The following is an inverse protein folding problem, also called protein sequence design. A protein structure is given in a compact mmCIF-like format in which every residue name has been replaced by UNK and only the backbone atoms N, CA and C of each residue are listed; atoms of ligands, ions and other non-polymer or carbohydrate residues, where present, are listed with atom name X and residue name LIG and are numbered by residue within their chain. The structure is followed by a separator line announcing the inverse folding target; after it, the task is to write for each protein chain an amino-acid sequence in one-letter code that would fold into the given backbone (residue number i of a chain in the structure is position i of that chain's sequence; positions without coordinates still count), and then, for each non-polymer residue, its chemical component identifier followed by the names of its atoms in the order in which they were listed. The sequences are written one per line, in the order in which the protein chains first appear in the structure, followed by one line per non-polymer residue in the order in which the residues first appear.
data_IF_532278265101
#
_entry.id   IF_532278265101
#
_cell.length_a   1.000
_cell.length_b   1.000
_cell.length_c   1.000
_cell.angle_alpha   90.00
_cell.angle_beta   90.00
_cell.angle_gamma   90.00
#
_symmetry.space_group_name_H-M   'P 1'
#
loop_
_entity.id
_entity.type
_entity.pdbx_description
1 polymer ?
#
# COMPACT_ATOMS: atom_id res chain seq x y z
N UNK A 1 -5.04 -2.96 -23.11
CA UNK A 1 -3.66 -2.59 -22.92
C UNK A 1 -4.00 -2.02 -21.63
N UNK A 2 -2.69 -2.65 -20.52
CA UNK A 2 -3.28 -2.67 -18.82
C UNK A 2 -2.53 -1.22 -18.91
N UNK A 3 -2.90 -0.28 -18.22
CA UNK A 3 -2.29 0.69 -17.38
C UNK A 3 -1.63 0.53 -16.12
N UNK A 4 -0.14 0.90 -15.99
CA UNK A 4 0.69 0.94 -14.76
C UNK A 4 0.13 0.73 -13.62
N UNK A 5 -0.70 2.11 -13.37
CA UNK A 5 -1.53 1.98 -12.13
C UNK A 5 -2.13 1.03 -11.55
N UNK A 6 -3.08 0.11 -12.52
CA UNK A 6 -3.70 -1.09 -12.00
C UNK A 6 -2.64 -1.86 -10.73
N UNK A 7 -0.69 -1.80 -11.13
CA UNK A 7 -0.09 -2.58 -10.38
C UNK A 7 0.74 -1.34 -8.93
N UNK A 8 0.95 -0.41 -9.66
CA UNK A 8 2.05 0.32 -9.23
C UNK A 8 1.47 1.16 -7.78
N UNK A 9 0.30 1.25 -8.05
CA UNK A 9 -0.17 2.98 -7.48
C UNK A 9 0.42 3.04 -5.67
N UNK A 10 0.31 1.75 -5.51
CA UNK A 10 0.35 1.78 -3.93
C UNK A 10 1.51 2.18 -4.06
N UNK A 11 2.87 1.32 -4.47
CA UNK A 11 4.26 1.49 -4.16
C UNK A 11 4.99 2.63 -4.79
N UNK A 12 4.08 3.25 -5.88
CA UNK A 12 4.64 4.66 -6.06
C UNK A 12 4.59 5.58 -5.12
N UNK A 13 3.71 5.55 -4.38
CA UNK A 13 3.26 6.45 -3.62
C UNK A 13 4.08 6.50 -2.57
N UNK A 14 4.57 5.03 -1.84
CA UNK A 14 5.46 4.77 -0.54
C UNK A 14 6.96 5.23 -0.92
N UNK A 15 7.66 4.47 -3.04
CA UNK A 15 9.12 4.53 -2.99
C UNK A 15 8.67 6.11 -3.31
N UNK A 16 8.24 6.68 -4.34
CA UNK A 16 8.30 8.17 -5.11
C UNK A 16 8.12 9.04 -4.45
N UNK A 17 6.89 9.06 -3.57
CA UNK A 17 5.95 10.21 -3.12
C UNK A 17 6.69 10.63 -1.87
N UNK A 18 6.95 9.30 -0.67
CA UNK A 18 7.21 9.23 0.86
C UNK A 18 8.59 9.38 0.69
N UNK A 19 9.13 8.17 0.03
CA UNK A 19 10.66 7.84 0.55
C UNK A 19 11.57 9.19 -0.59
N UNK A 20 11.25 8.80 -1.75
CA UNK A 20 12.16 9.75 -2.66
C UNK A 20 11.78 11.55 -2.89
N UNK A 21 10.73 11.77 -2.64
CA UNK A 21 9.98 13.21 -2.79
C UNK A 21 9.90 14.05 -1.63
N UNK A 22 9.58 13.10 -0.42
CA UNK A 22 9.40 13.37 1.21
C UNK A 22 7.82 14.70 0.84
N UNK A 23 7.30 14.19 -0.34
CA UNK A 23 5.75 14.87 -0.60
C UNK A 23 4.54 14.56 1.09
N UNK A 24 4.91 13.64 1.85
CA UNK A 24 4.31 13.38 3.35
C UNK A 24 5.00 12.17 4.19
N UNK A 25 4.19 12.56 4.97
CA UNK A 25 5.20 11.04 6.08
C UNK A 25 4.74 9.94 5.76
N UNK A 26 5.50 8.43 5.68
CA UNK A 26 4.72 7.71 5.67
C UNK A 26 3.35 7.40 6.59
N UNK A 27 3.45 7.53 7.82
CA UNK A 27 2.03 7.12 8.83
C UNK A 27 1.12 7.94 8.09
N UNK A 28 1.25 9.20 7.17
CA UNK A 28 -0.03 9.79 6.60
C UNK A 28 -0.19 8.95 4.77
N UNK A 29 0.98 8.81 4.45
CA UNK A 29 0.59 8.45 3.33
C UNK A 29 -0.67 6.16 3.58
N UNK A 30 0.29 6.16 4.84
CA UNK A 30 -0.61 4.68 5.08
C UNK A 30 -2.15 5.20 5.91
N UNK A 31 -2.21 6.46 6.17
CA UNK A 31 -3.69 6.40 6.60
C UNK A 31 -4.14 7.10 5.15
N UNK A 32 -3.82 7.64 4.54
CA UNK A 32 -4.68 7.53 3.43
C UNK A 32 -5.25 6.55 2.62
N UNK A 33 -4.44 5.32 3.04
CA UNK A 33 -4.62 4.06 2.38
C UNK A 33 -5.08 3.11 2.56
N UNK A 34 -5.05 2.96 4.30
CA UNK A 34 -6.20 2.52 5.26
C UNK A 34 -7.24 2.81 5.76
N UNK A 35 -7.02 3.90 7.24
CA UNK A 35 -8.02 4.32 7.96
C UNK A 35 -8.84 5.28 7.76
N UNK A 36 -8.42 5.98 6.34
CA UNK A 36 -9.27 7.32 5.71
C UNK A 36 -10.19 6.45 4.88
N UNK A 37 -10.01 5.79 4.10
CA UNK A 37 -11.14 5.06 3.33
C UNK A 37 -11.78 3.93 3.80
N UNK A 38 -11.26 3.58 4.97
CA UNK A 38 -12.38 2.61 6.22
C UNK A 38 -13.21 3.22 6.63
N UNK A 39 -12.96 4.34 7.14
CA UNK A 39 -13.89 5.46 7.94
C UNK A 39 -14.85 6.16 6.93
N UNK A 40 -14.11 6.76 5.30
CA UNK A 40 -15.24 7.10 4.75
C UNK A 40 -16.37 5.68 4.18
N UNK A 41 -16.13 4.57 3.60
CA UNK A 41 -16.16 3.82 3.95
C UNK A 41 -17.40 3.03 4.73
N UNK A 42 -17.64 3.27 6.09
CA UNK A 42 -17.80 3.12 7.00
C UNK A 42 -17.55 1.41 7.10
N UNK A 43 -16.20 1.06 6.67
CA UNK A 43 -15.56 -0.52 6.76
C UNK A 43 -15.40 -0.42 8.42
N UNK A 44 -16.24 -1.00 8.98
CA UNK A 44 -16.06 -1.52 10.37
C UNK A 44 -15.06 -2.30 10.39
N UNK A 45 -14.29 -2.67 11.69
CA UNK A 45 -13.31 -3.44 11.49
C UNK A 45 -11.86 -3.52 11.01
N UNK A 46 -12.15 -2.75 10.27
CA UNK A 46 -11.06 -2.66 8.66
C UNK A 46 -10.13 -1.13 9.17
N UNK A 47 -8.70 -0.78 8.18
CA UNK A 47 -8.05 -0.28 7.91
C UNK A 47 -7.34 0.43 9.25
N UNK A 48 -7.31 -0.07 10.29
CA UNK A 48 -6.42 0.00 11.42
C UNK A 48 -5.65 -1.57 12.19
N UNK A 49 -4.77 -1.05 13.12
CA UNK A 49 -4.41 -2.14 13.35
C UNK A 49 -4.47 -1.86 15.24
N UNK A 50 -5.25 -2.71 15.49
CA UNK A 50 -5.99 -2.93 16.91
C UNK A 50 -6.71 -3.97 17.02
N UNK A 51 -6.24 -3.85 18.77
CA UNK A 51 -7.48 -5.44 19.11
C UNK A 51 -8.78 -5.35 18.23
N UNK A 52 -9.31 -6.75 18.13
CA UNK A 52 -10.58 -6.80 17.67
C UNK A 52 -11.05 -6.06 16.60
N UNK A 53 -10.35 -5.99 15.55
CA UNK A 53 -9.45 -5.63 14.65
C UNK A 53 -9.83 -6.56 13.24
N UNK A 54 -10.39 -6.52 11.62
CA UNK A 54 -9.91 -7.80 11.00
C UNK A 54 -8.10 -7.67 10.47
N UNK A 55 -7.82 -8.92 10.78
CA UNK A 55 -6.09 -9.42 10.48
C UNK A 55 -5.93 -8.79 8.60
N UNK A 56 -5.98 -7.74 8.54
CA UNK A 56 -5.50 -7.55 6.89
C UNK A 56 -3.97 -6.54 7.03
N UNK A 57 -3.00 -7.50 6.82
CA UNK A 57 -1.71 -6.36 7.61
C UNK A 57 -1.29 -6.33 6.02
N UNK A 58 0.02 -5.74 5.85
CA UNK A 58 1.05 -5.72 5.10
C UNK A 58 2.17 -5.32 5.61
N UNK A 59 2.97 -6.37 5.62
CA UNK A 59 4.88 -6.31 6.07
C UNK A 59 5.41 -6.11 4.57
N UNK A 60 5.54 -4.92 4.19
CA UNK A 60 6.53 -4.01 3.88
C UNK A 60 7.81 -3.72 4.36
N UNK A 61 9.27 -3.33 3.70
CA UNK A 61 10.55 -2.26 3.70
C UNK A 61 9.85 -1.38 3.16
N UNK A 62 10.06 -0.03 3.81
CA UNK A 62 10.08 1.50 3.82
C UNK A 62 10.99 1.70 3.00
N UNK A 63 12.14 1.43 2.93
CA UNK A 63 13.31 1.79 2.27
C UNK A 63 13.46 1.26 0.70
N UNK A 64 12.98 -0.10 0.74
CA UNK A 64 13.04 -1.07 -0.72
C UNK A 64 11.51 -0.37 -1.52
N UNK A 65 10.79 -0.23 -1.17
CA UNK A 65 9.62 -0.33 -1.43
C UNK A 65 9.06 0.38 -2.53
N UNK A 66 8.99 0.12 -4.05
CA UNK A 66 8.62 1.18 -5.35
C UNK A 66 7.73 -0.02 -5.91
N UNK A 67 7.26 1.03 -6.88
CA UNK A 67 6.49 0.39 -8.23
C UNK A 67 7.72 -0.11 -9.09
N UNK A 68 7.79 -0.80 -9.82
CA UNK A 68 8.47 -0.96 -11.08
C UNK A 68 7.66 -1.09 -12.79
N UNK A 69 6.23 -1.49 -12.65
CA UNK A 69 5.60 -1.06 -13.64
C UNK A 69 5.77 0.71 -14.65
N UNK A 70 6.40 -0.10 -15.79
CA UNK A 70 6.23 1.19 -16.69
C UNK A 70 4.65 1.37 -17.93
N UNK A 71 4.81 2.38 -18.53
CA UNK A 71 3.94 2.02 -19.88
C UNK A 71 4.37 1.46 -20.92
N UNK A 72 4.80 0.95 -20.91
CA UNK A 72 5.81 -0.29 -22.03
C UNK A 72 6.04 -1.64 -21.14
N UNK A 73 6.01 -1.69 -19.90
CA UNK A 73 5.92 -2.93 -19.32
C UNK A 73 4.92 -2.77 -17.86
N UNK A 74 3.53 -2.60 -18.20
CA UNK A 74 2.50 -2.26 -17.36
C UNK A 74 2.57 -3.31 -16.20
N UNK A 75 2.58 -4.43 -15.92
CA UNK A 75 2.80 -5.83 -15.57
C UNK A 75 3.62 -6.32 -14.44
N UNK A 76 4.92 -5.80 -14.65
CA UNK A 76 5.76 -5.97 -13.67
C UNK A 76 5.51 -5.77 -11.92
N UNK A 77 5.80 -6.55 -11.49
CA UNK A 77 5.88 -7.30 -9.89
C UNK A 77 6.24 -6.33 -8.99
N UNK A 78 5.74 -5.15 -8.21
CA UNK A 78 6.20 -4.46 -6.88
C UNK A 78 7.00 -4.78 -6.22
N UNK A 79 8.39 -4.19 -5.96
CA UNK A 79 9.83 -4.68 -5.10
C UNK A 79 8.93 -3.69 -3.44
N UNK A 80 9.63 -4.88 -2.54
CA UNK A 80 9.80 -4.81 -1.00
C UNK A 80 8.43 -4.75 -0.37
N UNK A 81 7.43 -5.82 -0.85
CA UNK A 81 6.19 -6.04 -0.10
C UNK A 81 6.63 -7.66 0.46
N UNK A 82 6.64 -8.02 1.72
CA UNK A 82 7.26 -9.07 1.84
C UNK A 82 6.21 -10.06 1.69
N UNK A 83 4.82 -9.60 2.92
CA UNK A 83 4.22 -10.22 3.35
C UNK A 83 2.48 -9.48 2.91
N UNK A 84 1.84 -10.14 2.60
CA UNK A 84 0.14 -9.67 3.09
C UNK A 84 -0.75 -10.82 3.65
N UNK A 85 -1.70 -10.17 4.35
CA UNK A 85 -2.23 -11.06 5.38
C UNK A 85 -3.60 -10.45 4.68
N UNK A 86 -4.52 -11.95 4.93
CA UNK A 86 -6.11 -11.22 4.65
C UNK A 86 -6.75 -12.25 5.28
N UNK A 87 -7.90 -11.56 6.51
CA UNK A 87 -7.92 -12.16 7.60
C UNK A 87 -7.08 -13.47 8.10
N UNK A 88 -5.87 -13.03 8.88
CA UNK A 88 -5.05 -13.59 9.30
C UNK A 88 -4.16 -15.13 8.19
N UNK A 89 -4.28 -15.03 6.92
CA UNK A 89 -4.11 -15.76 6.29
C UNK A 89 -3.08 -15.33 5.15
N UNK A 90 -1.45 -15.86 4.80
CA UNK A 90 -0.92 -15.06 4.23
C UNK A 90 -0.71 -15.71 2.87
#
# INVERSE_FOLDING_TARGET
MTHPRAIGTFQKILGQCVRGKGLLTLEKAIHKKTGLPALWYGLEGKGFIAQDKDAVLVIFDPDTTDQQCTYSQPILPNKGVNYVFVRGRK
#
